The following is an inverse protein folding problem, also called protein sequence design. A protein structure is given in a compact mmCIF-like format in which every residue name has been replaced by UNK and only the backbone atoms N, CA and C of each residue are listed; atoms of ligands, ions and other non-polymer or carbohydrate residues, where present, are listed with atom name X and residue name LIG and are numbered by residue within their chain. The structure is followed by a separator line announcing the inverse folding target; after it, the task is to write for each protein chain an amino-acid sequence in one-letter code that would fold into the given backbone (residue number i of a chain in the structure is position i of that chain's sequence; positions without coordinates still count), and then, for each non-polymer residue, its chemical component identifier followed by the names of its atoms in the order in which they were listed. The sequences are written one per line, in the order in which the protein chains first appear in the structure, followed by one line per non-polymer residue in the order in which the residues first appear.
data_IF_851975326163
#
_entry.id   IF_851975326163
#
_cell.length_a   1.000
_cell.length_b   1.000
_cell.length_c   1.000
_cell.angle_alpha   90.00
_cell.angle_beta   90.00
_cell.angle_gamma   90.00
#
_symmetry.space_group_name_H-M   'P 1'
#
loop_
_entity.id
_entity.type
_entity.pdbx_description
1 polymer ?
#
# COMPACT_ATOMS: atom_id res chain seq x y z
N UNK A 1 32.11 3.40 0.80
CA UNK A 1 31.31 2.19 0.80
C UNK A 1 29.96 2.24 1.94
N UNK A 2 29.24 3.02 1.83
CA UNK A 2 27.79 3.01 2.72
C UNK A 2 27.03 2.69 2.27
N UNK A 3 26.61 0.97 2.71
CA UNK A 3 25.62 0.06 2.26
C UNK A 3 25.24 0.56 3.42
N UNK A 4 23.23 1.76 3.47
CA UNK A 4 22.93 2.28 4.20
C UNK A 4 21.42 1.00 3.76
N UNK A 5 21.69 0.12 4.58
CA UNK A 5 20.42 -0.71 4.83
C UNK A 5 19.43 0.02 5.66
N UNK A 6 19.00 0.78 4.87
CA UNK A 6 17.43 1.42 4.64
C UNK A 6 16.50 1.02 4.27
N UNK A 7 16.61 -0.32 4.36
CA UNK A 7 14.82 -1.29 4.09
C UNK A 7 14.65 -1.19 4.96
N UNK A 8 13.62 -0.08 5.70
CA UNK A 8 12.86 -0.35 7.13
C UNK A 8 11.43 -1.39 6.71
N UNK A 9 11.81 -2.65 6.71
CA UNK A 9 10.66 -3.68 6.67
C UNK A 9 10.04 -3.69 5.29
N UNK A 10 10.11 -3.28 4.69
CA UNK A 10 9.22 -3.55 2.95
C UNK A 10 8.43 -5.57 3.35
N UNK A 11 7.30 -4.76 3.94
CA UNK A 11 6.85 -6.59 3.63
C UNK A 11 5.87 -6.33 2.47
N UNK A 12 6.41 -6.89 1.34
CA UNK A 12 5.82 -7.40 0.14
C UNK A 12 4.56 -8.71 0.53
N UNK A 13 3.62 -8.32 0.39
CA UNK A 13 2.38 -9.18 0.56
C UNK A 13 1.87 -9.13 -1.20
N UNK A 14 2.06 -10.12 -1.74
CA UNK A 14 1.58 -10.83 -2.97
C UNK A 14 -0.10 -11.09 -2.79
N UNK A 15 -0.75 -10.27 -3.70
CA UNK A 15 -2.11 -10.93 -3.14
C UNK A 15 -3.17 -10.84 -4.72
N UNK A 16 -3.80 -12.10 -4.55
CA UNK A 16 -4.85 -12.20 -5.82
C UNK A 16 -6.53 -11.83 -5.33
N UNK A 17 -7.31 -10.71 -6.09
CA UNK A 17 -8.20 -10.37 -5.61
C UNK A 17 -9.11 -11.84 -6.09
N UNK A 18 -10.65 -11.40 -5.74
CA UNK A 18 -11.91 -12.44 -6.52
C UNK A 18 -11.79 -12.23 -7.79
N UNK A 19 -11.54 -11.01 -8.46
CA UNK A 19 -11.76 -11.00 -10.24
C UNK A 19 -10.74 -11.68 -10.63
N UNK A 20 -9.67 -11.86 -10.11
CA UNK A 20 -8.42 -12.46 -10.86
C UNK A 20 -7.17 -11.42 -11.16
N UNK A 21 -7.81 -9.79 -10.39
CA UNK A 21 -6.32 -8.97 -10.68
C UNK A 21 -5.35 -9.20 -9.52
N UNK A 22 -4.11 -9.10 -9.82
CA UNK A 22 -3.15 -9.60 -9.51
C UNK A 22 -2.49 -8.12 -8.64
N UNK A 23 -1.87 -8.03 -7.16
CA UNK A 23 -0.75 -7.16 -7.08
C UNK A 23 -0.04 -7.64 -5.86
N UNK A 24 0.85 -6.32 -5.39
CA UNK A 24 1.33 -6.36 -4.68
C UNK A 24 1.59 -5.12 -3.28
N UNK A 25 1.37 -5.64 -2.53
CA UNK A 25 1.15 -4.40 -1.35
C UNK A 25 2.20 -4.44 -0.57
N UNK A 26 2.57 -2.94 0.01
CA UNK A 26 3.89 -3.07 0.85
C UNK A 26 4.20 -1.75 1.99
N UNK A 27 4.34 -1.96 2.77
CA UNK A 27 3.81 -0.94 4.15
C UNK A 27 5.37 -0.29 4.27
N UNK A 28 6.02 1.00 4.17
CA UNK A 28 7.39 1.60 4.63
C UNK A 28 7.27 2.17 5.42
N UNK A 29 8.07 1.32 6.32
CA UNK A 29 8.11 1.69 8.06
C UNK A 29 8.72 3.08 8.79
N UNK A 30 8.89 3.89 9.72
CA UNK A 30 9.54 4.87 9.89
C UNK A 30 8.56 5.75 10.61
N UNK A 31 9.28 6.88 11.57
CA UNK A 31 9.07 7.30 12.87
C UNK A 31 8.23 8.14 12.25
N UNK A 32 7.92 8.59 11.41
CA UNK A 32 6.70 10.33 11.01
C UNK A 32 5.58 9.92 10.15
N UNK A 33 5.91 8.54 9.43
CA UNK A 33 4.31 8.51 8.30
C UNK A 33 4.39 7.56 7.26
N UNK A 34 4.17 6.12 8.24
CA UNK A 34 4.14 4.71 7.58
C UNK A 34 3.37 4.98 6.06
N UNK A 35 3.70 4.87 5.33
CA UNK A 35 2.98 5.29 4.15
C UNK A 35 2.80 3.87 3.25
N UNK A 36 2.14 3.59 2.82
CA UNK A 36 1.05 2.83 2.24
C UNK A 36 0.92 2.29 0.70
N UNK A 37 1.50 1.32 0.15
CA UNK A 37 1.91 1.28 -1.15
C UNK A 37 1.21 -0.27 -1.83
N UNK A 38 0.71 0.44 -3.01
CA UNK A 38 -0.11 -0.69 -3.80
C UNK A 38 0.22 -1.11 -4.64
N UNK A 39 0.35 -1.86 -5.91
CA UNK A 39 -0.30 -2.12 -7.22
C UNK A 39 -0.89 -3.04 -7.52
N UNK A 40 -1.81 -2.64 -8.37
CA UNK A 40 -2.43 -4.03 -9.10
C UNK A 40 -2.12 -3.84 -11.00
N UNK A 41 -2.32 -5.00 -11.17
CA UNK A 41 -2.01 -5.50 -12.70
C UNK A 41 -2.90 -6.99 -13.25
N UNK A 42 -3.45 -6.58 -14.42
CA UNK A 42 -4.01 -7.79 -15.16
C UNK A 42 -2.61 -8.76 -16.17
N UNK A 43 -1.62 -7.95 -15.93
CA UNK A 43 0.09 -8.78 -16.03
C UNK A 43 -0.03 -8.33 -17.44
N UNK A 44 -0.74 -8.12 -18.54
CA UNK A 44 -0.77 -8.04 -20.26
C UNK A 44 -0.92 -6.70 -20.51
N UNK A 45 -1.51 -5.60 -20.04
CA UNK A 45 -2.30 -4.57 -20.63
C UNK A 45 -2.49 -3.24 -19.64
N UNK A 46 -2.86 -3.60 -18.36
CA UNK A 46 -3.58 -2.93 -17.32
C UNK A 46 -2.41 -3.13 -16.27
N UNK A 47 -1.85 -1.57 -15.59
CA UNK A 47 -1.48 -1.21 -14.69
C UNK A 47 -1.84 0.34 -14.05
N UNK A 48 -2.18 -0.39 -12.36
CA UNK A 48 -2.48 0.73 -11.92
C UNK A 48 -1.54 1.26 -10.36
N UNK A 49 -1.08 1.69 -10.27
CA UNK A 49 -0.46 2.31 -8.77
C UNK A 49 -1.03 3.19 -7.75
N UNK A 50 -1.21 2.93 -6.24
CA UNK A 50 -1.63 3.87 -5.37
C UNK A 50 -0.52 3.36 -4.16
N UNK A 51 -0.60 5.37 -3.82
CA UNK A 51 0.32 5.38 -2.40
C UNK A 51 -0.39 6.37 -1.78
N UNK A 52 -0.69 6.24 -0.53
CA UNK A 52 -1.03 7.11 0.55
C UNK A 52 0.05 7.31 1.56
N UNK A 53 0.07 8.63 1.45
CA UNK A 53 1.36 9.63 2.19
C UNK A 53 0.26 10.09 3.66
N UNK A 54 0.89 10.38 5.07
CA UNK A 54 0.16 10.97 5.76
C UNK A 54 1.19 12.08 6.11
N UNK A 55 0.67 13.72 5.51
CA UNK A 55 0.98 14.66 6.16
C UNK A 55 1.07 14.76 7.47
N UNK A 56 1.66 14.12 8.55
CA UNK A 56 1.49 14.50 9.92
C UNK A 56 2.74 14.65 10.63
N UNK A 57 2.65 15.47 11.03
CA UNK A 57 3.58 15.62 12.33
C UNK A 57 3.83 14.52 13.39
N UNK A 58 4.27 14.24 13.77
CA UNK A 58 5.15 12.51 14.02
C UNK A 58 4.65 12.31 15.83
N UNK A 59 3.02 12.45 15.22
CA UNK A 59 2.16 11.69 16.74
C UNK A 59 1.65 10.92 15.66
N UNK A 60 2.05 9.85 15.39
CA UNK A 60 1.71 8.49 15.48
C UNK A 60 0.70 7.28 15.79
N UNK A 61 -0.32 7.97 17.34
CA UNK A 61 -0.66 7.64 18.34
C UNK A 61 -2.59 8.05 17.99
N UNK A 62 -2.07 9.72 17.68
CA UNK A 62 -3.52 10.02 17.20
C UNK A 62 -4.08 10.21 16.12
N UNK A 63 -3.25 9.49 14.87
CA UNK A 63 -3.81 9.26 13.50
C UNK A 63 -3.47 7.92 13.49
N UNK A 64 -3.35 7.04 14.65
CA UNK A 64 -3.52 5.03 13.95
C UNK A 64 -5.04 5.12 13.67
N UNK A 65 -5.99 5.74 14.05
CA UNK A 65 -7.98 5.65 13.52
C UNK A 65 -8.25 5.65 12.65
N UNK A 66 -7.22 6.85 12.30
CA UNK A 66 -7.71 7.08 10.56
C UNK A 66 -6.42 6.45 9.65
N UNK A 67 -5.62 5.78 9.93
CA UNK A 67 -4.27 4.98 9.52
C UNK A 67 -5.17 3.25 9.00
N UNK A 68 -5.88 2.79 10.13
CA UNK A 68 -7.04 2.30 10.40
C UNK A 68 -8.11 1.45 9.07
N UNK A 69 -8.73 2.77 9.43
CA UNK A 69 -10.15 3.44 8.49
C UNK A 69 -9.50 3.09 7.35
N UNK A 70 -8.52 3.92 6.59
CA UNK A 70 -8.24 4.17 4.86
C UNK A 70 -7.54 2.73 5.00
N UNK A 71 -7.05 1.43 5.95
CA UNK A 71 -6.10 1.00 5.31
C UNK A 71 -8.14 -0.09 4.64
N UNK A 72 -8.74 -0.03 5.66
CA UNK A 72 -10.16 -0.83 5.33
C UNK A 72 -10.28 -0.53 3.83
N UNK A 73 -10.54 0.84 3.58
CA UNK A 73 -10.72 1.20 2.28
C UNK A 73 -10.08 0.81 1.08
N UNK A 74 -8.59 0.75 1.39
CA UNK A 74 -7.43 0.36 0.26
C UNK A 74 -7.87 -1.11 0.41
N UNK A 75 -8.00 -1.77 1.11
CA UNK A 75 -8.40 -3.08 0.90
C UNK A 75 -9.76 -3.90 0.16
N UNK A 76 -10.61 -3.09 0.57
CA UNK A 76 -11.84 -3.27 0.08
C UNK A 76 -11.90 -2.74 -1.45
N UNK A 77 -10.96 -1.45 -1.95
CA UNK A 77 -10.77 -0.87 -3.34
C UNK A 77 -10.30 -1.88 -3.83
N UNK A 78 -9.30 -2.17 -3.69
CA UNK A 78 -8.25 -3.70 -3.98
C UNK A 78 -9.62 -4.95 -4.08
N UNK A 79 -9.98 -4.92 -3.26
CA UNK A 79 -10.78 -6.38 -3.71
C UNK A 79 -11.81 -6.58 -4.53
N UNK A 80 -12.10 -4.89 -5.21
CA UNK A 80 -13.56 -4.53 -5.87
C UNK A 80 -13.04 -4.29 -7.33
N UNK A 81 -11.89 -3.76 -6.88
CA UNK A 81 -11.38 -3.06 -8.19
C UNK A 81 -11.13 -4.08 -9.53
N UNK A 82 -11.73 -4.26 -10.61
CA UNK A 82 -11.38 -5.05 -11.99
C UNK A 82 -11.01 -3.23 -12.84
N UNK A 83 -10.54 -4.11 -13.63
CA UNK A 83 -9.98 -3.34 -15.09
C UNK A 83 -11.60 -3.66 -16.05
N UNK A 84 -11.76 -2.22 -16.87
CA UNK A 84 -12.41 -2.42 -17.97
C UNK A 84 -11.73 -2.28 -19.38
N UNK A 85 -12.09 -3.09 -20.01
CA UNK A 85 -11.45 -2.91 -21.53
C UNK A 85 -12.39 -1.70 -22.59
#
# INVERSE_FOLDING_TARGET
NKNEVVATSIRDSLFTNPLGVTGVSFRVGGNAATARQFFVTDTVKHFLRGALYFSATPNADSIRPVQDFLQKDIDHLINTFSFKD
#
